data_IF_184787500278
#
_entry.id   IF_184787500278
#
_cell.length_a   1.000
_cell.length_b   1.000
_cell.length_c   1.000
_cell.angle_alpha   90.00
_cell.angle_beta   90.00
_cell.angle_gamma   90.00
#
_symmetry.space_group_name_H-M   'P 1'
#
loop_
_entity.id
_entity.type
_entity.pdbx_description
1 polymer ?
#
# COMPACT_ATOMS: atom_id res chain seq x y z
N UNK A 1 9.85 0.94 20.41
CA UNK A 1 8.57 2.11 20.10
C UNK A 1 8.27 1.71 18.44
N UNK A 2 7.21 1.38 18.86
CA UNK A 2 6.21 1.08 17.39
C UNK A 2 6.38 2.28 16.52
N UNK A 3 6.74 1.83 15.36
CA UNK A 3 6.77 2.61 13.97
C UNK A 3 5.53 1.75 13.18
N UNK A 4 4.69 2.78 12.95
CA UNK A 4 3.28 2.36 12.24
C UNK A 4 4.14 1.56 10.48
N UNK A 5 3.55 0.78 9.91
CA UNK A 5 3.47 0.59 8.34
C UNK A 5 2.77 1.39 7.69
N UNK A 6 3.67 2.76 6.93
CA UNK A 6 3.41 3.56 6.02
C UNK A 6 2.09 2.84 4.46
N UNK A 7 1.16 3.36 3.99
CA UNK A 7 0.71 2.60 3.18
C UNK A 7 1.36 2.61 1.95
N UNK A 8 1.93 3.66 1.61
CA UNK A 8 2.98 3.71 0.16
C UNK A 8 4.18 2.41 0.75
N UNK A 9 5.00 2.10 2.29
CA UNK A 9 5.93 1.26 2.00
C UNK A 9 5.10 -0.10 1.89
N UNK A 10 3.88 -0.44 2.42
CA UNK A 10 3.12 -1.91 2.73
C UNK A 10 2.96 -1.93 1.21
N UNK A 11 2.26 -0.94 0.48
CA UNK A 11 2.17 -1.09 -1.39
C UNK A 11 3.25 -1.92 -2.03
N UNK A 12 4.47 -0.49 -1.80
CA UNK A 12 5.83 -0.97 -2.53
C UNK A 12 6.53 -2.43 -2.29
N UNK A 13 5.79 -2.94 -0.69
CA UNK A 13 6.51 -4.55 -0.53
C UNK A 13 5.46 -5.05 -1.23
N UNK A 14 4.19 -5.10 -1.75
CA UNK A 14 3.50 -6.41 -2.02
C UNK A 14 3.76 -6.35 -3.94
N UNK A 15 3.62 -4.76 -4.50
CA UNK A 15 4.28 -4.89 -5.80
C UNK A 15 5.69 -5.73 -5.95
N UNK A 16 6.60 -5.25 -4.93
CA UNK A 16 7.63 -6.46 -5.41
C UNK A 16 7.90 -7.32 -5.07
N UNK A 17 7.03 -7.86 -3.87
CA UNK A 17 6.33 -9.30 -4.01
C UNK A 17 6.19 -9.99 -5.31
N UNK A 18 4.86 -9.74 -6.38
CA UNK A 18 4.93 -10.06 -7.26
C UNK A 18 5.15 -9.82 -8.10
N UNK A 19 6.87 -9.22 -8.66
CA UNK A 19 8.27 -9.42 -9.06
C UNK A 19 7.72 -8.32 -10.46
N UNK A 20 6.88 -7.26 -10.05
CA UNK A 20 6.41 -5.74 -10.97
C UNK A 20 7.84 -4.58 -10.63
N UNK A 21 7.47 -4.26 -11.90
CA UNK A 21 9.00 -2.89 -11.65
C UNK A 21 8.27 -1.99 -10.78
N UNK A 22 9.86 -1.42 -10.15
CA UNK A 22 9.26 0.04 -9.17
C UNK A 22 9.08 1.39 -9.71
N UNK A 23 8.81 1.48 -11.02
CA UNK A 23 8.49 2.59 -11.93
C UNK A 23 7.23 3.04 -12.03
N UNK A 24 6.45 1.41 -11.69
CA UNK A 24 4.95 1.79 -11.93
C UNK A 24 4.20 2.39 -10.70
N UNK A 25 4.89 2.53 -9.55
CA UNK A 25 4.56 3.03 -8.35
C UNK A 25 4.21 4.30 -8.41
N UNK A 26 5.03 5.13 -9.84
CA UNK A 26 4.86 6.25 -9.65
C UNK A 26 3.45 6.92 -10.34
N UNK A 27 2.60 5.76 -10.70
CA UNK A 27 1.48 5.89 -11.65
C UNK A 27 0.19 6.24 -10.34
N UNK A 28 0.82 5.80 -9.65
CA UNK A 28 -0.42 5.42 -8.30
C UNK A 28 -0.03 6.70 -7.36
N UNK A 29 -1.83 7.00 -6.73
CA UNK A 29 -1.68 8.15 -5.45
C UNK A 29 -2.58 7.51 -4.65
N UNK A 30 -2.04 7.77 -3.39
CA UNK A 30 -2.24 7.68 -2.24
C UNK A 30 -3.21 8.52 -1.51
N UNK A 31 -4.84 8.87 -1.52
CA UNK A 31 -5.27 9.86 -0.81
C UNK A 31 -5.89 9.42 0.79
N UNK A 32 -6.13 8.30 0.81
CA UNK A 32 -6.79 7.76 2.29
C UNK A 32 -5.23 7.81 3.43
N UNK A 33 -5.48 8.50 4.80
CA UNK A 33 -4.70 8.79 5.88
C UNK A 33 -5.11 7.50 6.95
N UNK A 34 -4.02 6.79 7.15
CA UNK A 34 -3.93 5.70 8.24
C UNK A 34 -2.78 5.84 9.35
N UNK A 35 -3.93 5.58 10.53
CA UNK A 35 -4.51 4.48 10.87
C UNK A 35 -5.48 5.58 11.19
N UNK A 36 -7.08 5.17 10.73
CA UNK A 36 -7.95 6.02 10.74
C UNK A 36 -8.41 5.63 12.52
N UNK A 37 -8.59 4.30 12.98
CA UNK A 37 -8.81 3.99 14.25
C UNK A 37 -7.44 3.31 15.06
N UNK A 38 -7.98 3.68 15.97
CA UNK A 38 -6.79 2.88 17.43
C UNK A 38 -7.07 1.08 16.99
N UNK A 39 -5.79 0.44 16.25
CA UNK A 39 -5.62 -1.09 16.30
C UNK A 39 -4.24 -1.53 15.88
N UNK A 40 -4.30 -2.76 16.67
CA UNK A 40 -2.91 -3.16 16.74
C UNK A 40 -2.36 -3.55 15.44
N UNK A 41 -3.63 -3.87 14.75
CA UNK A 41 -3.38 -4.29 13.30
C UNK A 41 -3.25 -3.23 12.24
N UNK A 42 -2.62 -3.19 11.23
CA UNK A 42 -3.01 -1.83 10.31
C UNK A 42 -3.82 -2.01 9.31
N UNK A 43 -5.14 -2.31 9.71
CA UNK A 43 -6.14 -3.40 8.97
C UNK A 43 -6.05 -1.86 7.41
N UNK A 44 -6.11 -0.88 7.70
CA UNK A 44 -6.66 0.11 6.49
C UNK A 44 -5.38 0.53 6.01
N UNK A 45 -4.45 0.55 6.48
CA UNK A 45 -2.91 0.03 5.69
C UNK A 45 -3.03 -0.88 4.37
N UNK A 46 -3.28 -2.21 5.20
CA UNK A 46 -3.44 -3.62 4.90
C UNK A 46 -4.31 -3.56 3.34
N UNK A 47 -5.64 -3.13 4.15
CA UNK A 47 -6.58 -2.87 2.51
C UNK A 47 -6.35 -1.43 1.56
N UNK A 48 -5.70 -0.63 1.56
CA UNK A 48 -5.37 0.61 0.91
C UNK A 48 -4.36 0.04 -0.19
N UNK A 49 -3.25 -0.53 0.65
CA UNK A 49 -2.40 -1.04 -0.19
C UNK A 49 -2.86 -2.02 -1.37
N UNK A 50 -3.55 -3.11 -0.50
CA UNK A 50 -4.17 -4.15 -1.77
C UNK A 50 -5.01 -3.58 -2.71
N UNK A 51 -5.88 -2.77 -2.38
CA UNK A 51 -6.24 -1.98 -3.66
C UNK A 51 -5.55 -1.11 -4.48
N UNK A 52 -4.52 -0.63 -3.79
CA UNK A 52 -3.71 -0.08 -4.29
C UNK A 52 -2.97 -0.74 -5.84
N UNK A 53 -2.30 -2.08 -5.00
CA UNK A 53 -1.94 -3.03 -5.90
C UNK A 53 -2.69 -3.61 -7.12
N UNK A 54 -3.51 -3.81 -6.98
CA UNK A 54 -5.00 -4.22 -7.92
C UNK A 54 -5.23 -2.95 -8.71
N UNK A 55 -5.45 -1.93 -8.26
CA UNK A 55 -5.56 -0.71 -9.29
C UNK A 55 -4.54 -0.91 -10.07
N UNK A 56 -3.30 -0.70 -9.99
CA UNK A 56 -2.06 -0.91 -10.93
C UNK A 56 -1.99 -1.92 -11.16
N UNK A 57 -2.35 -3.62 -11.02
CA UNK A 57 -2.16 -3.97 -12.07
C UNK A 57 -2.78 -4.31 -12.71
N UNK A 58 -4.13 -3.25 -12.90
CA UNK A 58 -5.03 -3.70 -13.93
C UNK A 58 -4.86 -2.80 -14.74
N UNK A 59 -3.86 -1.48 -14.74
CA UNK A 59 -3.65 -0.30 -15.75
C UNK A 59 -2.23 -0.89 -16.34
N UNK A 60 -1.29 -1.99 -16.18
CA UNK A 60 -0.55 -2.22 -16.68
C UNK A 60 -1.00 -4.03 -18.12
#
# INVERSE_FOLDING_TARGET
MYRPVETRAALAQLWQAAGQPAEALSHIRLTGTEPVLPSSFAVGTAAQASIAASALAADE
#
